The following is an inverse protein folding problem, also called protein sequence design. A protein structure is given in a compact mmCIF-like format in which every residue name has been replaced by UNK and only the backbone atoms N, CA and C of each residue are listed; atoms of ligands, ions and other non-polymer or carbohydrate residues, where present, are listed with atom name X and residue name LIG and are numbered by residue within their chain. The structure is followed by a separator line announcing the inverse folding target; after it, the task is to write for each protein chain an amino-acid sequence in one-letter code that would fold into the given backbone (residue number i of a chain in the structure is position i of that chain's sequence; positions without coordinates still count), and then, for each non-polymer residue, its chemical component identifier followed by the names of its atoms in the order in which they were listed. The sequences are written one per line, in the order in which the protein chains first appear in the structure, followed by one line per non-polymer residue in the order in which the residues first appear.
data_IF_088698031599
#
_entry.id   IF_088698031599
#
_cell.length_a   1.000
_cell.length_b   1.000
_cell.length_c   1.000
_cell.angle_alpha   90.00
_cell.angle_beta   90.00
_cell.angle_gamma   90.00
#
_symmetry.space_group_name_H-M   'P 1'
#
loop_
_entity.id
_entity.type
_entity.pdbx_description
1 polymer ?
#
# COMPACT_ATOMS: atom_id res chain seq x y z
N UNK A 1 27.13 2.73 -2.58
CA UNK A 1 26.98 3.99 -3.09
C UNK A 1 25.51 3.97 -2.88
N UNK A 2 24.41 5.15 -2.25
CA UNK A 2 23.09 4.96 -1.91
C UNK A 2 22.90 6.69 -3.24
N UNK A 3 22.01 5.69 -4.20
CA UNK A 3 21.62 6.98 -4.97
C UNK A 3 20.26 7.44 -4.86
N UNK A 4 20.11 8.58 -4.87
CA UNK A 4 18.23 9.19 -5.57
C UNK A 4 18.40 9.40 -7.15
N UNK A 5 17.35 9.01 -7.71
CA UNK A 5 17.00 9.27 -8.98
C UNK A 5 16.06 10.34 -8.74
N UNK A 6 16.34 11.64 -9.86
CA UNK A 6 15.27 12.46 -9.71
C UNK A 6 14.66 13.11 -10.93
N UNK A 7 13.46 11.95 -11.19
CA UNK A 7 13.00 12.84 -12.85
C UNK A 7 11.33 12.58 -12.49
N UNK A 8 11.02 13.31 -11.50
CA UNK A 8 9.78 13.72 -11.24
C UNK A 8 8.82 12.54 -11.76
N UNK A 9 8.62 11.42 -11.63
CA UNK A 9 8.06 10.45 -11.90
C UNK A 9 8.41 9.43 -11.50
N UNK A 10 7.22 7.79 -11.17
CA UNK A 10 8.21 6.83 -11.28
C UNK A 10 8.59 6.42 -12.68
N UNK A 11 10.13 5.50 -12.52
CA UNK A 11 11.16 5.41 -14.17
C UNK A 11 9.96 4.01 -14.58
N UNK A 12 9.62 3.29 -13.58
CA UNK A 12 9.38 1.81 -13.70
C UNK A 12 10.74 1.12 -13.28
N UNK A 13 10.42 -0.42 -12.81
CA UNK A 13 11.01 -1.52 -11.99
C UNK A 13 12.52 -1.27 -12.40
N UNK A 14 13.17 -1.16 -13.20
CA UNK A 14 14.31 -0.61 -13.60
C UNK A 14 15.43 -0.18 -12.21
N UNK A 15 15.00 0.96 -11.95
CA UNK A 15 15.20 1.83 -11.41
C UNK A 15 15.79 0.92 -9.87
N UNK A 16 15.11 -0.46 -9.77
CA UNK A 16 16.15 -0.66 -8.50
C UNK A 16 16.98 -1.41 -8.92
N UNK A 17 17.69 -1.35 -9.95
CA UNK A 17 18.91 -1.97 -10.41
C UNK A 17 20.08 -0.73 -9.82
N UNK A 18 19.44 0.60 -10.06
CA UNK A 18 20.52 1.88 -10.04
C UNK A 18 20.45 2.87 -8.80
N UNK A 19 19.68 2.64 -8.48
CA UNK A 19 18.93 3.73 -7.18
C UNK A 19 18.23 3.19 -6.05
N UNK A 20 18.38 4.14 -4.94
CA UNK A 20 18.11 3.50 -3.71
C UNK A 20 16.84 4.48 -3.08
N UNK A 21 16.43 5.34 -3.82
CA UNK A 21 15.24 5.86 -3.89
C UNK A 21 15.11 6.64 -5.31
N UNK A 22 13.31 6.86 -5.78
CA UNK A 22 13.55 8.00 -7.09
C UNK A 22 12.62 8.63 -6.46
N UNK A 23 12.45 9.79 -7.56
CA UNK A 23 11.29 10.83 -7.19
C UNK A 23 9.85 10.51 -8.02
N UNK A 24 8.87 10.64 -7.20
CA UNK A 24 7.81 10.15 -8.11
C UNK A 24 6.82 11.43 -8.40
N UNK A 25 6.73 12.26 -7.80
CA UNK A 25 6.24 13.35 -8.21
C UNK A 25 7.25 14.52 -8.85
N UNK A 26 6.56 15.73 -9.22
CA UNK A 26 7.04 16.91 -9.03
C UNK A 26 7.33 17.84 -7.56
N UNK A 27 7.95 18.49 -8.10
CA UNK A 27 8.54 19.68 -6.98
C UNK A 27 7.51 19.88 -5.59
N UNK A 28 7.80 19.58 -4.34
CA UNK A 28 6.78 20.14 -3.18
C UNK A 28 6.72 21.34 -3.18
N UNK A 29 6.16 21.77 -2.51
CA UNK A 29 5.93 23.35 -2.56
C UNK A 29 5.57 23.21 -0.65
N UNK A 30 5.27 24.27 0.48
CA UNK A 30 4.77 24.56 1.71
C UNK A 30 2.88 24.94 1.05
N UNK A 31 2.68 24.00 0.56
CA UNK A 31 1.00 24.44 0.09
C UNK A 31 0.51 22.85 0.07
N UNK A 32 -0.87 22.77 0.83
CA UNK A 32 -1.79 21.69 1.30
C UNK A 32 -1.91 20.90 -0.39
N UNK A 33 -2.21 21.25 -1.15
CA UNK A 33 -2.66 20.67 -2.15
C UNK A 33 -0.97 19.87 -2.81
N UNK A 34 -0.28 20.95 -2.73
CA UNK A 34 1.58 19.49 -3.40
C UNK A 34 1.50 18.71 -2.24
N UNK A 35 1.33 18.62 -0.62
CA UNK A 35 1.23 17.26 -0.08
C UNK A 35 0.21 16.61 -0.15
N UNK A 36 -1.02 16.75 -0.70
CA UNK A 36 -2.19 15.76 -0.88
C UNK A 36 -2.20 15.25 -2.60
N UNK A 37 -1.91 15.81 -3.20
CA UNK A 37 -0.91 15.16 -4.79
C UNK A 37 0.02 14.63 -4.65
N UNK A 38 1.31 14.44 -4.00
CA UNK A 38 2.02 13.22 -3.73
C UNK A 38 1.94 12.37 -2.67
N UNK A 39 0.91 12.20 -1.56
CA UNK A 39 0.60 11.25 -1.21
C UNK A 39 -0.86 10.64 -1.96
N UNK A 40 -1.10 11.12 -3.27
CA UNK A 40 -1.99 10.33 -4.13
C UNK A 40 -1.59 9.50 -4.77
N UNK A 41 -0.09 10.48 -5.70
CA UNK A 41 0.60 9.67 -6.39
C UNK A 41 1.41 7.88 -5.97
N UNK A 42 1.64 8.35 -4.49
CA UNK A 42 2.59 7.61 -3.95
C UNK A 42 1.81 6.60 -3.33
N UNK A 43 0.60 6.66 -3.36
CA UNK A 43 -0.87 5.20 -2.67
C UNK A 43 -0.16 4.13 -3.06
N UNK A 44 -0.16 3.98 -4.82
CA UNK A 44 -0.14 2.65 -5.67
C UNK A 44 1.18 2.14 -5.56
N UNK A 45 2.50 2.93 -5.17
CA UNK A 45 3.71 2.55 -5.22
C UNK A 45 4.12 1.61 -4.25
N UNK A 46 3.64 0.96 -3.05
CA UNK A 46 3.55 0.42 -2.29
C UNK A 46 4.60 -0.64 -2.43
N UNK A 47 4.10 -1.63 -3.47
CA UNK A 47 4.93 -2.80 -4.25
C UNK A 47 6.26 -2.66 -4.19
N UNK A 48 6.48 -1.57 -4.43
CA UNK A 48 7.84 -0.64 -4.91
C UNK A 48 9.20 -0.40 -4.07
N UNK A 49 8.81 0.03 -2.66
CA UNK A 49 9.29 0.25 -1.76
C UNK A 49 9.70 -1.10 -1.29
N UNK A 50 10.52 -2.03 -1.27
CA UNK A 50 11.00 -3.07 -1.12
C UNK A 50 12.83 -3.39 -1.18
N UNK A 51 13.34 -4.02 -0.34
CA UNK A 51 15.09 -4.34 -0.22
C UNK A 51 15.85 -2.76 -0.23
N UNK A 52 15.15 -2.27 0.54
CA UNK A 52 15.91 -1.38 0.81
C UNK A 52 16.03 -0.10 -0.47
N UNK A 53 15.22 -0.31 -1.00
CA UNK A 53 14.30 0.81 -2.03
C UNK A 53 13.33 1.40 -1.51
N UNK A 54 13.15 3.25 -1.96
CA UNK A 54 11.73 3.60 -1.57
C UNK A 54 11.50 4.37 -2.76
N UNK A 55 10.24 4.74 -2.45
CA UNK A 55 9.73 5.49 -3.53
C UNK A 55 9.57 7.32 -2.75
N UNK A 56 10.34 8.13 -2.94
CA UNK A 56 11.09 9.60 -3.12
C UNK A 56 9.59 10.12 -3.08
N UNK A 57 9.05 10.48 -1.49
CA UNK A 57 8.08 11.94 -1.78
C UNK A 57 8.76 13.45 -1.95
N UNK A 58 9.83 13.67 -2.46
CA UNK A 58 10.46 14.94 -2.16
C UNK A 58 10.27 15.46 -0.70
N UNK A 59 11.65 17.02 -0.36
CA UNK A 59 11.89 17.13 1.03
C UNK A 59 10.61 17.67 1.59
N UNK A 60 10.91 17.63 2.81
CA UNK A 60 10.11 17.98 3.92
C UNK A 60 10.19 19.53 4.15
N UNK A 61 8.76 20.27 3.52
CA UNK A 61 8.27 21.54 4.01
C UNK A 61 7.61 21.83 5.56
N UNK A 62 8.25 21.71 6.51
CA UNK A 62 7.91 21.41 7.93
C UNK A 62 8.46 22.74 8.14
N UNK A 63 7.39 23.41 9.15
CA UNK A 63 7.79 25.25 9.52
C UNK A 63 8.14 26.27 8.19
N UNK A 64 7.19 25.69 7.35
CA UNK A 64 7.19 26.54 6.41
C UNK A 64 6.39 27.40 5.90
N UNK A 65 5.02 26.99 6.66
CA UNK A 65 3.53 27.94 6.39
C UNK A 65 2.07 27.19 6.38
N UNK A 66 2.65 25.66 6.69
CA UNK A 66 1.33 24.82 6.55
C UNK A 66 0.53 24.88 8.30
N UNK A 67 -0.42 24.54 8.26
CA UNK A 67 -1.09 24.38 9.53
C UNK A 67 -0.40 23.01 10.61
N UNK A 68 -0.28 23.16 11.83
CA UNK A 68 -0.31 21.81 12.59
C UNK A 68 -0.44 20.90 12.23
N UNK A 69 -1.92 20.78 11.61
CA UNK A 69 -2.63 19.31 10.96
C UNK A 69 -1.94 19.14 9.57
N UNK A 70 -1.35 19.59 9.15
CA UNK A 70 -0.94 19.95 7.50
C UNK A 70 0.07 19.24 8.01
N UNK A 71 1.06 19.92 9.22
CA UNK A 71 2.86 19.69 9.51
C UNK A 71 2.38 18.27 9.75
N UNK A 72 1.60 17.72 10.41
CA UNK A 72 1.50 16.46 11.10
C UNK A 72 1.51 15.15 10.34
N UNK A 73 0.06 15.46 9.26
CA UNK A 73 -0.24 14.64 7.99
C UNK A 73 1.25 14.67 7.08
N UNK A 74 2.04 15.81 6.75
CA UNK A 74 2.97 15.94 5.98
C UNK A 74 4.06 15.07 6.36
N UNK A 75 4.89 15.46 7.82
CA UNK A 75 5.82 13.74 8.14
C UNK A 75 5.29 12.53 8.28
N UNK A 76 3.83 12.75 8.81
CA UNK A 76 3.53 11.62 9.48
C UNK A 76 2.86 10.58 8.12
N UNK A 77 2.63 10.85 7.13
CA UNK A 77 2.54 10.34 5.59
C UNK A 77 3.98 9.65 5.51
N UNK A 78 4.86 10.85 4.78
CA UNK A 78 6.56 10.23 4.62
C UNK A 78 6.92 9.32 5.59
N UNK A 79 6.53 9.29 6.97
CA UNK A 79 7.12 8.41 7.42
C UNK A 79 6.18 7.07 7.66
N UNK A 80 4.91 7.04 7.48
CA UNK A 80 4.43 5.28 7.71
C UNK A 80 4.79 5.36 6.12
N UNK A 81 4.63 6.04 4.74
CA UNK A 81 4.98 5.23 3.38
C UNK A 81 6.79 5.32 3.63
N UNK A 82 7.31 5.32 4.51
CA UNK A 82 8.77 5.11 4.37
C UNK A 82 9.77 5.88 3.40
N UNK A 83 9.60 7.33 3.10
CA UNK A 83 10.18 8.21 2.22
C UNK A 83 10.96 8.57 2.86
N UNK A 84 12.26 9.00 2.47
CA UNK A 84 13.73 9.79 2.91
C UNK A 84 13.15 11.25 3.49
N UNK A 85 13.41 11.44 4.76
CA UNK A 85 12.83 12.58 5.46
C UNK A 85 14.13 13.48 5.06
N UNK A 86 14.31 14.43 4.05
CA UNK A 86 15.53 15.24 3.83
C UNK A 86 14.37 16.68 4.13
N UNK A 87 14.89 17.19 5.05
CA UNK A 87 15.04 18.65 6.07
C UNK A 87 15.09 19.71 4.97
N UNK A 88 13.80 20.54 4.41
CA UNK A 88 14.17 21.37 3.28
C UNK A 88 13.70 22.71 4.25
N UNK A 89 13.99 23.08 5.58
CA UNK A 89 13.71 24.17 5.85
C UNK A 89 14.52 24.92 6.87
N UNK A 90 14.34 26.77 7.19
CA UNK A 90 15.85 27.00 7.60
C UNK A 90 15.55 26.48 9.66
N UNK A 91 16.57 25.86 9.56
CA UNK A 91 16.43 25.36 11.20
C UNK A 91 16.86 26.41 11.89
N UNK A 92 17.47 27.80 11.85
CA UNK A 92 18.10 28.89 12.51
C UNK A 92 16.61 29.47 13.10
N UNK A 93 15.51 29.44 11.95
CA UNK A 93 14.63 30.30 12.66
C UNK A 93 12.91 29.28 12.61
N UNK A 94 13.26 27.65 12.49
CA UNK A 94 12.31 27.05 12.96
C UNK A 94 11.51 27.09 14.40
N UNK A 95 10.13 26.71 14.21
CA UNK A 95 9.29 26.75 15.42
C UNK A 95 9.58 26.02 16.01
N UNK A 96 9.46 25.94 17.41
CA UNK A 96 9.32 24.96 18.41
C UNK A 96 8.53 23.85 18.38
N UNK A 97 7.58 24.31 18.00
CA UNK A 97 6.51 22.47 17.78
C UNK A 97 6.53 22.00 16.73
N UNK A 98 7.26 22.84 15.30
CA UNK A 98 7.93 22.10 14.24
C UNK A 98 8.70 21.44 14.25
N UNK A 99 10.17 21.96 14.91
CA UNK A 99 11.47 21.78 15.41
C UNK A 99 10.66 20.32 15.95
N UNK A 100 9.99 19.94 17.43
CA UNK A 100 9.16 19.44 17.85
C UNK A 100 8.69 18.02 17.48
N UNK A 101 8.06 18.11 16.56
CA UNK A 101 7.55 17.51 15.26
C UNK A 101 8.36 16.63 14.73
N UNK A 102 10.15 17.68 13.46
CA UNK A 102 10.80 16.91 13.22
C UNK A 102 11.18 16.08 14.58
N UNK A 103 11.51 16.21 15.24
CA UNK A 103 12.43 15.30 16.47
C UNK A 103 11.06 14.09 17.12
N UNK A 104 10.38 13.83 16.58
CA UNK A 104 9.64 12.62 17.10
C UNK A 104 10.23 11.52 16.71
N UNK A 105 10.58 10.65 17.89
CA UNK A 105 11.54 9.45 17.77
C UNK A 105 10.08 8.39 17.08
N UNK A 106 9.21 8.31 17.81
CA UNK A 106 8.36 7.50 17.42
C UNK A 106 7.61 7.29 15.57
N UNK A 107 7.83 8.63 15.04
CA UNK A 107 7.47 8.54 13.91
C UNK A 107 8.46 8.19 12.91
N UNK A 108 9.92 8.56 13.31
CA UNK A 108 11.39 8.34 13.14
C UNK A 108 11.48 6.37 12.78
N UNK A 109 10.87 6.23 14.24
CA UNK A 109 10.86 4.81 14.18
C UNK A 109 10.33 4.40 13.19
N UNK A 110 9.51 4.54 12.70
CA UNK A 110 8.17 4.01 12.00
C UNK A 110 8.86 3.80 10.37
N UNK A 111 9.71 5.29 9.89
CA UNK A 111 10.30 5.59 8.81
C UNK A 111 11.16 4.49 8.83
N UNK A 112 11.91 4.16 9.34
CA UNK A 112 13.38 3.82 9.82
C UNK A 112 13.17 2.56 10.04
N UNK A 113 12.30 1.37 9.94
CA UNK A 113 11.91 0.49 10.04
C UNK A 113 12.59 -0.45 9.21
N UNK A 114 13.43 -1.68 10.05
CA UNK A 114 14.11 -2.71 9.36
C UNK A 114 13.66 -3.37 7.92
N UNK A 115 12.23 -3.60 8.04
CA UNK A 115 11.23 -4.22 7.32
C UNK A 115 11.70 -3.28 5.53
N UNK A 116 11.82 -1.92 5.81
CA UNK A 116 11.68 -0.88 4.67
C UNK A 116 10.31 -0.94 4.12
N UNK A 117 9.18 -1.77 4.34
CA UNK A 117 7.72 -1.87 3.60
C UNK A 117 7.36 -0.12 3.98
N UNK A 118 6.83 0.32 2.42
CA UNK A 118 6.02 0.96 2.59
C UNK A 118 4.13 0.50 2.70
N UNK A 119 3.54 1.71 3.73
CA UNK A 119 2.23 1.31 3.93
C UNK A 119 1.43 1.38 3.08
N UNK A 120 0.38 0.52 2.58
CA UNK A 120 -0.90 -0.01 1.80
C UNK A 120 -2.21 0.64 2.34
N UNK A 121 -3.00 0.77 1.61
CA UNK A 121 -4.47 1.34 1.81
C UNK A 121 -5.04 -0.19 1.92
N UNK A 122 -5.92 0.08 3.10
CA UNK A 122 -6.99 -1.46 3.14
C UNK A 122 -7.89 -1.07 3.20
N UNK A 123 -8.15 0.49 3.41
CA UNK A 123 -9.89 1.37 3.98
C UNK A 123 -10.05 2.38 3.53
N UNK A 124 -10.56 2.70 2.87
CA UNK A 124 -11.76 4.46 2.57
C UNK A 124 -12.42 4.24 2.51
N UNK A 125 -12.76 5.32 3.39
CA UNK A 125 -14.53 5.69 3.87
C UNK A 125 -14.94 7.15 4.00
N UNK A 126 -15.74 7.47 3.55
CA UNK A 126 -15.67 8.93 3.99
C UNK A 126 -14.74 9.78 3.11
N UNK A 127 -13.77 9.49 2.04
CA UNK A 127 -12.81 9.82 1.70
C UNK A 127 -11.35 9.82 2.58
N UNK A 128 -11.87 9.14 3.74
CA UNK A 128 -10.72 8.73 4.69
C UNK A 128 -9.73 7.75 4.23
N UNK A 129 -8.89 7.83 4.44
CA UNK A 129 -7.67 6.34 4.04
C UNK A 129 -7.21 5.81 5.65
N UNK A 130 -7.06 4.15 5.31
CA UNK A 130 -6.48 3.36 6.53
C UNK A 130 -5.06 3.00 5.49
N UNK A 131 -3.72 3.25 6.25
CA UNK A 131 -2.90 3.04 6.02
C UNK A 131 -2.36 1.82 6.95
N UNK A 132 -1.74 0.69 6.44
CA UNK A 132 -1.13 0.02 7.15
C UNK A 132 0.28 -0.80 6.85
N UNK A 133 0.96 -0.98 7.76
CA UNK A 133 2.48 -1.72 7.56
C UNK A 133 3.01 -2.60 8.27
N UNK A 134 3.73 -3.82 8.54
CA UNK A 134 3.96 -4.28 9.74
C UNK A 134 5.39 -3.39 9.98
N UNK A 135 5.47 -3.51 11.37
CA UNK A 135 6.76 -3.07 11.38
C UNK A 135 7.93 -4.28 12.40
N UNK A 136 9.15 -3.61 12.79
CA UNK A 136 10.44 -4.98 13.03
C UNK A 136 9.86 -6.44 12.67
N UNK A 137 8.77 -7.12 12.54
CA UNK A 137 8.83 -8.26 11.70
C UNK A 137 7.47 -8.43 11.27
N UNK A 138 7.55 -9.21 9.99
CA UNK A 138 6.77 -9.57 8.90
C UNK A 138 6.13 -10.04 9.44
N UNK A 139 4.83 -9.87 9.07
CA UNK A 139 3.73 -11.09 9.37
C UNK A 139 3.70 -11.16 11.26
N UNK A 140 4.52 -10.00 11.99
CA UNK A 140 4.15 -9.92 13.20
C UNK A 140 2.73 -9.00 13.91
N UNK A 141 2.73 -9.41 15.50
CA UNK A 141 1.45 -8.82 16.31
C UNK A 141 1.78 -7.50 16.45
N UNK A 142 2.40 -6.99 15.60
CA UNK A 142 3.17 -5.41 15.80
C UNK A 142 2.69 -4.85 14.37
N UNK A 143 2.13 -3.43 14.50
CA UNK A 143 1.79 -3.05 12.91
C UNK A 143 1.62 -1.28 13.08
N UNK A 144 2.04 -0.46 12.48
CA UNK A 144 1.63 0.82 12.10
C UNK A 144 0.46 1.12 11.30
N UNK A 145 -0.39 1.82 11.71
CA UNK A 145 -1.49 2.51 11.15
C UNK A 145 -1.59 4.04 10.79
N UNK A 146 -2.21 4.28 9.90
CA UNK A 146 -2.55 5.32 9.58
C UNK A 146 -3.68 5.94 9.34
N UNK A 147 -4.17 6.69 9.65
CA UNK A 147 -6.05 7.19 9.45
C UNK A 147 -5.65 8.83 9.00
N UNK A 148 -5.84 8.59 7.66
CA UNK A 148 -5.38 10.01 7.28
C UNK A 148 -6.66 10.71 6.16
N UNK A 149 -7.13 11.85 7.00
CA UNK A 149 -8.12 12.73 6.25
C UNK A 149 -7.96 14.05 5.40
N UNK A 150 -7.67 13.56 4.20
CA UNK A 150 -7.04 14.56 2.98
C UNK A 150 -8.77 15.74 2.76
N UNK A 151 -9.99 15.74 3.38
CA UNK A 151 -10.98 16.37 3.11
C UNK A 151 -10.98 17.50 4.33
N UNK A 152 -11.90 18.63 3.76
CA UNK A 152 -11.99 19.76 4.39
C UNK A 152 -13.33 19.70 5.70
N UNK A 153 -13.64 18.33 6.07
CA UNK A 153 -14.60 18.32 6.97
C UNK A 153 -13.61 17.32 8.50
N UNK A 154 -13.58 17.71 9.43
CA UNK A 154 -13.72 16.78 10.38
C UNK A 154 -14.55 15.12 10.25
N UNK A 155 -14.06 13.84 10.45
CA UNK A 155 -14.25 12.49 9.96
C UNK A 155 -14.31 12.16 11.25
N UNK A 156 -15.24 11.33 12.20
CA UNK A 156 -15.12 10.19 12.77
C UNK A 156 -14.72 9.18 11.62
N UNK A 157 -13.69 8.53 12.06
CA UNK A 157 -13.15 6.97 11.43
C UNK A 157 -13.16 5.76 12.51
N UNK A 158 -14.13 4.56 12.32
CA UNK A 158 -14.05 3.55 12.83
C UNK A 158 -12.86 2.35 12.47
N UNK A 159 -11.19 2.56 13.02
CA UNK A 159 -10.67 1.32 12.91
C UNK A 159 -11.07 -0.03 13.14
N UNK A 160 -11.41 -0.92 12.44
CA UNK A 160 -11.61 -2.81 13.36
C UNK A 160 -10.09 -3.25 12.53
N UNK A 161 -9.90 -3.77 14.05
CA UNK A 161 -8.42 -4.43 14.46
C UNK A 161 -8.44 -6.16 13.39
N UNK A 162 -9.53 -6.33 12.26
CA UNK A 162 -10.00 -7.24 11.80
C UNK A 162 -9.28 -6.67 10.19
N UNK A 163 -9.49 -5.11 9.93
CA UNK A 163 -9.42 -4.43 8.62
C UNK A 163 -7.73 -4.35 8.66
N UNK A 164 -6.99 -4.88 9.10
CA UNK A 164 -5.42 -4.34 9.52
C UNK A 164 -4.98 -5.93 10.01
N UNK A 165 -5.60 -7.22 10.58
CA UNK A 165 -5.00 -8.63 10.76
C UNK A 165 -5.00 -8.62 11.81
N UNK A 166 -5.47 -8.21 12.65
CA UNK A 166 -5.25 -8.17 14.31
C UNK A 166 -6.42 -8.64 14.59
N UNK A 167 -5.76 -9.25 16.00
CA UNK A 167 -7.06 -10.29 16.79
C UNK A 167 -6.62 -10.15 18.22
N UNK A 168 -7.61 -10.85 19.43
CA UNK A 168 -7.20 -10.27 20.71
C UNK A 168 -7.09 -8.99 20.99
N UNK A 169 -6.98 -8.52 22.06
CA UNK A 169 -6.56 -7.33 23.30
C UNK A 169 -5.48 -6.84 22.75
N UNK A 170 -5.63 -5.41 22.33
CA UNK A 170 -4.98 -4.43 21.16
C UNK A 170 -4.17 -3.73 22.02
N UNK A 171 -2.58 -3.35 22.51
CA UNK A 171 -2.90 -1.91 23.15
C UNK A 171 -2.33 -1.06 21.66
N UNK A 172 -2.46 0.41 21.83
CA UNK A 172 -2.70 1.22 21.40
C UNK A 172 -1.97 2.20 21.76
N UNK A 173 -0.65 2.72 20.99
CA UNK A 173 0.65 3.53 21.16
C UNK A 173 0.27 4.69 20.10
N UNK A 174 -0.57 5.89 20.54
CA UNK A 174 -1.12 7.22 19.55
C UNK A 174 1.33 7.75 19.76
N UNK A 175 1.11 8.22 18.43
CA UNK A 175 2.25 8.16 18.00
C UNK A 175 2.95 9.85 18.23
N UNK A 176 1.54 10.64 17.67
CA UNK A 176 1.59 12.04 17.94
C UNK A 176 1.85 12.52 19.07
N UNK A 177 0.96 11.94 19.95
CA UNK A 177 0.44 12.42 21.40
C UNK A 177 1.83 11.64 22.11
N UNK A 178 2.34 10.17 22.00
CA UNK A 178 3.25 9.70 22.86
C UNK A 178 3.15 8.95 23.81
N UNK A 179 1.44 8.55 23.86
CA UNK A 179 0.91 8.40 25.10
C UNK A 179 0.02 6.48 24.50
N UNK A 180 0.28 5.96 25.17
CA UNK A 180 -0.68 4.96 25.32
C UNK A 180 -2.38 5.29 25.64
N UNK A 181 -2.81 4.51 24.58
CA UNK A 181 -4.79 4.51 24.90
C UNK A 181 -5.34 3.44 25.77
N UNK A 182 -6.35 3.79 25.94
CA UNK A 182 -6.78 2.69 26.45
C UNK A 182 -7.09 1.33 25.26
N UNK A 183 -6.63 0.32 26.26
CA UNK A 183 -6.71 -1.31 25.48
C UNK A 183 -8.16 -1.74 24.54
N UNK A 184 -8.03 -1.79 23.66
CA UNK A 184 -9.23 -2.10 22.50
C UNK A 184 -8.93 -3.70 23.03
N UNK A 185 -10.52 -4.16 23.59
CA UNK A 185 -10.93 -5.34 23.63
C UNK A 185 -12.07 -5.80 22.90
N UNK A 186 -12.65 -4.80 22.51
CA UNK A 186 -13.86 -4.98 21.26
C UNK A 186 -13.43 -5.26 19.72
N UNK A 187 -12.37 -4.89 19.37
CA UNK A 187 -11.69 -5.02 18.19
C UNK A 187 -11.86 -3.71 17.36
N UNK A 188 -12.37 -2.78 17.83
CA UNK A 188 -12.57 -1.23 17.44
C UNK A 188 -12.75 -0.31 18.10
N UNK A 189 -11.91 0.79 17.32
CA UNK A 189 -11.44 1.82 18.13
C UNK A 189 -12.13 3.13 17.44
N UNK A 190 -13.00 3.82 17.55
CA UNK A 190 -13.22 4.76 16.75
C UNK A 190 -12.24 6.64 17.00
N UNK A 191 -11.64 7.00 16.63
CA UNK A 191 -11.23 8.31 16.42
C UNK A 191 -11.50 9.58 15.14
N UNK A 192 -11.15 10.32 16.03
CA UNK A 192 -12.00 11.93 15.20
C UNK A 192 -10.22 12.47 14.37
N UNK A 193 -10.92 12.82 13.28
CA UNK A 193 -9.36 12.96 12.58
C UNK A 193 -9.76 14.11 11.75
N UNK A 194 -9.98 15.44 12.39
CA UNK A 194 -10.04 16.47 11.66
C UNK A 194 -9.36 17.04 10.53
N UNK A 195 -10.29 18.29 9.91
CA UNK A 195 -9.99 17.87 8.42
C UNK A 195 -8.33 18.39 8.46
N UNK A 196 -7.66 17.58 6.99
CA UNK A 196 -6.47 18.03 6.75
C UNK A 196 -5.43 16.85 7.37
N UNK A 197 -5.85 16.67 8.60
CA UNK A 197 -5.12 15.81 9.54
C UNK A 197 -4.91 14.40 9.79
N UNK A 198 -4.09 13.85 10.53
CA UNK A 198 -3.43 12.53 10.03
C UNK A 198 -3.58 12.11 12.31
N UNK A 199 -4.08 11.01 12.05
CA UNK A 199 -3.65 10.18 13.23
C UNK A 199 -2.47 8.35 13.29
N UNK A 200 -2.14 8.46 13.49
CA UNK A 200 -1.05 7.85 13.16
C UNK A 200 -0.72 6.82 14.77
N UNK A 201 -0.75 5.55 14.79
CA UNK A 201 -1.03 4.57 15.64
C UNK A 201 -0.18 3.20 15.53
N UNK A 202 0.63 2.90 16.59
CA UNK A 202 1.62 1.62 16.85
C UNK A 202 0.10 0.83 17.71
N UNK A 203 0.18 -0.75 17.03
CA UNK A 203 -0.89 -1.55 17.54
C UNK A 203 -0.18 -2.81 17.85
N UNK A 204 0.03 -3.21 18.99
CA UNK A 204 0.40 -4.28 19.53
C UNK A 204 -0.48 -5.46 19.90
N UNK A 205 -1.09 -6.35 19.35
CA UNK A 205 -1.62 -7.33 19.65
C UNK A 205 -1.52 -8.35 20.14
N UNK A 206 -2.06 -9.37 20.59
CA UNK A 206 -1.73 -10.78 20.98
C UNK A 206 -1.94 -11.96 19.82
N UNK A 207 -2.68 -11.56 18.91
CA UNK A 207 -2.87 -12.23 17.70
C UNK A 207 -2.74 -11.48 16.32
N UNK A 208 -2.22 -12.20 15.38
CA UNK A 208 -2.29 -11.99 13.84
C UNK A 208 -3.42 -12.88 13.44
N UNK A 209 -3.64 -12.38 11.88
CA UNK A 209 -4.46 -13.53 11.36
C UNK A 209 -3.57 -13.29 9.99
N UNK A 210 -3.94 -14.43 9.02
CA UNK A 210 -3.34 -14.22 7.46
C UNK A 210 -4.34 -13.41 6.63
N UNK A 211 -3.95 -12.16 6.08
CA UNK A 211 -3.98 -11.63 5.43
C UNK A 211 -5.03 -12.39 4.49
N UNK A 212 -6.38 -12.08 4.06
CA UNK A 212 -7.26 -12.76 2.80
C UNK A 212 -7.55 -12.35 1.55
N UNK A 213 -7.44 -10.65 1.83
CA UNK A 213 -7.74 -10.08 0.39
C UNK A 213 -5.91 -9.55 0.22
N UNK A 214 -5.86 -9.47 -1.17
CA UNK A 214 -5.08 -8.65 -1.59
C UNK A 214 -5.74 -7.87 -3.13
N UNK A 215 -5.63 -6.67 -2.88
CA UNK A 215 -5.68 -5.78 -4.11
C UNK A 215 -4.45 -6.08 -4.95
N UNK A 216 -5.09 -5.29 -6.38
CA UNK A 216 -4.39 -5.73 -7.66
C UNK A 216 -3.56 -3.80 -7.61
N UNK A 217 -3.82 -3.22 -7.17
CA UNK A 217 -2.93 -2.04 -6.87
C UNK A 217 -2.24 -1.58 -5.69
N UNK A 218 -1.94 -3.11 -5.19
CA UNK A 218 -1.05 -3.11 -3.99
C UNK A 218 0.04 -4.44 -4.70
N UNK A 219 -0.49 -4.99 -5.65
CA UNK A 219 0.92 -6.04 -6.52
C UNK A 219 2.13 -5.30 -7.01
N UNK A 220 3.08 -6.04 -7.06
CA UNK A 220 4.55 -5.71 -8.47
C UNK A 220 3.78 -5.88 -10.07
N UNK A 221 4.14 -4.48 -10.53
CA UNK A 221 3.73 -4.82 -12.10
C UNK A 221 5.05 -4.51 -12.31
N UNK A 222 5.60 -5.56 -12.93
CA UNK A 222 7.07 -5.85 -13.34
C UNK A 222 6.67 -4.91 -14.99
N UNK A 223 5.67 -4.38 -15.63
CA UNK A 223 6.19 -2.88 -16.63
C UNK A 223 5.05 -2.20 -16.11
N UNK A 224 5.60 -1.22 -15.42
CA UNK A 224 4.78 -0.12 -14.81
C UNK A 224 5.67 1.37 -15.10
N UNK A 225 5.38 2.50 -15.28
CA UNK A 225 6.04 3.57 -14.96
C UNK A 225 4.71 4.90 -15.39
N UNK A 226 5.43 5.54 -14.67
CA UNK A 226 4.85 6.86 -14.52
C UNK A 226 4.90 8.08 -15.79
N UNK A 227 5.55 7.81 -16.98
CA UNK A 227 6.41 8.37 -17.94
C UNK A 227 5.75 8.85 -19.07
N UNK A 228 4.51 8.65 -18.70
CA UNK A 228 3.78 8.40 -20.09
C UNK A 228 3.00 7.05 -20.52
N UNK A 229 2.50 6.32 -20.43
CA UNK A 229 1.67 5.35 -20.65
C UNK A 229 1.05 4.86 -21.73
N UNK A 230 2.17 4.32 -22.54
CA UNK A 230 1.75 3.79 -23.92
C UNK A 230 1.46 2.09 -23.75
N UNK A 231 -0.04 1.65 -23.61
CA UNK A 231 -0.26 0.67 -23.69
C UNK A 231 0.25 -0.14 -25.01
N UNK A 232 -0.01 0.37 -26.05
CA UNK A 232 0.98 -0.63 -27.05
C UNK A 232 1.71 -1.20 -26.94
N UNK A 233 2.93 -0.69 -25.64
CA UNK A 233 4.19 -1.41 -25.60
C UNK A 233 4.26 -2.48 -24.37
N UNK A 234 3.27 -2.77 -24.00
CA UNK A 234 3.00 -3.76 -23.20
C UNK A 234 3.07 -3.35 -21.47
N UNK A 235 2.63 -1.54 -21.21
CA UNK A 235 2.71 -1.48 -19.98
C UNK A 235 1.28 -1.55 -19.00
N UNK A 236 1.43 -2.54 -18.70
CA UNK A 236 0.35 -2.37 -17.04
C UNK A 236 -0.43 -1.28 -16.47
N UNK A 237 -1.25 -0.67 -15.84
CA UNK A 237 -1.98 0.09 -15.38
C UNK A 237 -2.45 0.14 -13.83
N UNK A 238 -2.30 1.14 -12.87
CA UNK A 238 -3.79 1.12 -11.94
C UNK A 238 -4.82 2.07 -12.66
N UNK A 239 -5.57 1.77 -12.14
CA UNK A 239 -6.58 2.56 -12.78
C UNK A 239 -8.15 3.04 -11.84
N UNK A 240 -8.66 3.98 -11.54
CA UNK A 240 -9.35 4.37 -10.79
C UNK A 240 -10.84 3.50 -11.59
N UNK A 241 -11.26 2.76 -10.59
CA UNK A 241 -12.85 2.11 -10.60
C UNK A 241 -13.56 1.67 -9.67
N UNK A 242 -14.19 2.78 -9.48
CA UNK A 242 -14.94 2.79 -8.09
C UNK A 242 -16.35 1.69 -7.47
N UNK A 243 -16.02 1.08 -8.26
CA UNK A 243 -17.17 0.02 -8.11
C UNK A 243 -15.94 -1.48 -7.69
N UNK A 244 -14.99 -1.29 -7.87
CA UNK A 244 -13.59 -2.46 -7.68
C UNK A 244 -13.68 -2.50 -6.20
N UNK A 245 -13.29 -3.22 -5.43
CA UNK A 245 -12.38 -2.90 -4.19
C UNK A 245 -11.29 -2.53 -4.04
N UNK A 246 -11.22 -1.70 -2.97
CA UNK A 246 -10.26 -0.50 -3.19
C UNK A 246 -10.91 0.40 -4.11
N UNK A 247 -11.57 0.44 -4.96
CA UNK A 247 -11.20 2.03 -5.81
C UNK A 247 -10.93 1.69 -6.99
N UNK A 248 -9.89 0.75 -6.95
CA UNK A 248 -8.70 0.58 -8.12
C UNK A 248 -8.93 -0.73 -8.87
N UNK A 249 -8.89 -1.04 -9.86
CA UNK A 249 -7.82 -1.73 -10.96
C UNK A 249 -7.04 -2.05 -11.46
N UNK A 250 -6.08 -3.15 -11.90
CA UNK A 250 -5.07 -2.92 -12.96
C UNK A 250 -5.60 -3.71 -14.30
N UNK A 251 -4.88 -2.69 -15.17
CA UNK A 251 -5.84 -2.35 -16.58
C UNK A 251 -4.12 -2.68 -17.56
N UNK A 252 -4.51 -3.29 -18.79
CA UNK A 252 -3.34 -3.56 -19.61
C UNK A 252 -2.92 -4.39 -19.24
N UNK A 253 -2.59 -5.48 -18.36
CA UNK A 253 -2.18 -6.64 -17.91
C UNK A 253 -1.74 -7.83 -19.33
N UNK A 254 -0.62 -8.34 -19.38
CA UNK A 254 -0.27 -9.64 -20.43
C UNK A 254 0.46 -8.58 -21.89
N UNK A 255 -0.35 -9.40 -22.63
CA UNK A 255 0.49 -8.82 -24.34
C UNK A 255 1.81 -8.83 -24.23
N UNK A 256 2.75 -9.06 -23.57
CA UNK A 256 3.86 -9.29 -23.31
C UNK A 256 4.45 -10.36 -22.12
N UNK A 257 6.00 -10.70 -22.24
CA UNK A 257 6.57 -11.89 -21.42
C UNK A 257 6.71 -11.34 -19.97
N UNK A 258 7.20 -9.78 -20.01
CA UNK A 258 7.52 -9.08 -19.02
C UNK A 258 6.65 -8.52 -18.41
N UNK A 259 5.10 -8.14 -18.68
CA UNK A 259 4.22 -7.61 -18.70
C UNK A 259 3.26 -8.74 -17.46
N UNK A 260 3.79 -9.04 -16.08
CA UNK A 260 3.43 -9.62 -15.48
C UNK A 260 2.70 -8.75 -14.36
N UNK A 261 1.62 -8.99 -13.14
CA UNK A 261 1.82 -8.73 -11.83
C UNK A 261 1.77 -9.86 -10.97
N UNK A 262 2.53 -9.29 -9.54
CA UNK A 262 2.78 -9.96 -8.86
C UNK A 262 2.61 -9.85 -7.42
N UNK A 263 1.71 -10.79 -6.31
CA UNK A 263 1.45 -10.18 -5.20
C UNK A 263 2.70 -11.12 -4.08
N UNK A 264 3.75 -10.21 -3.73
CA UNK A 264 5.06 -11.29 -3.33
C UNK A 264 5.04 -11.47 -2.07
N UNK A 265 4.22 -10.90 -0.51
CA UNK A 265 4.09 -10.89 0.13
C UNK A 265 2.90 -11.88 1.10
N UNK A 266 2.03 -13.02 0.18
CA UNK A 266 1.31 -13.80 0.00
C UNK A 266 1.64 -14.87 1.68
N UNK A 267 1.18 -14.78 2.70
CA UNK A 267 2.01 -15.13 3.76
C UNK A 267 0.53 -16.38 4.74
N UNK A 268 0.94 -17.74 4.72
CA UNK A 268 0.40 -18.92 4.78
C UNK A 268 1.47 -19.54 6.36
N UNK A 269 0.26 -19.42 7.74
CA UNK A 269 0.79 -19.72 9.05
C UNK A 269 1.60 -21.54 8.63
N UNK A 270 0.30 -22.21 8.02
CA UNK A 270 0.32 -23.60 8.16
C UNK A 270 0.75 -24.23 6.70
N UNK A 271 0.62 -23.41 5.51
CA UNK A 271 0.37 -24.30 4.21
C UNK A 271 -0.77 -24.56 4.24
N UNK A 272 -0.41 -25.75 2.80
CA UNK A 272 -1.78 -26.73 2.57
C UNK A 272 -2.65 -25.67 1.51
N UNK A 273 -3.91 -26.63 1.63
CA UNK A 273 -5.05 -25.89 0.16
C UNK A 273 -6.19 -24.96 0.54
N UNK A 274 -5.79 -23.66 -0.42
CA UNK A 274 -6.46 -22.81 0.05
C UNK A 274 -7.42 -23.03 -1.61
N UNK A 275 -8.57 -22.09 -1.36
CA UNK A 275 -9.34 -21.52 -2.44
C UNK A 275 -9.45 -19.87 -2.78
N UNK A 276 -8.54 -19.95 -3.96
CA UNK A 276 -8.39 -18.54 -4.66
C UNK A 276 -9.46 -18.36 -4.84
N UNK A 277 -10.09 -16.88 -4.77
CA UNK A 277 -11.04 -16.16 -5.74
C UNK A 277 -10.08 -14.92 -5.81
N UNK A 278 -10.33 -15.25 -7.55
CA UNK A 278 -10.26 -13.94 -8.43
C UNK A 278 -10.96 -13.06 -9.09
N UNK A 279 -11.30 -11.80 -8.67
CA UNK A 279 -12.37 -10.79 -9.29
C UNK A 279 -11.44 -9.84 -10.04
N UNK A 280 -12.36 -10.25 -11.15
CA UNK A 280 -11.56 -9.45 -12.37
C UNK A 280 -12.88 -9.15 -13.09
N UNK A 281 -12.60 -7.93 -14.55
CA UNK A 281 -13.14 -7.32 -15.16
C UNK A 281 -12.84 -8.05 -17.05
N UNK A 282 -14.44 -8.55 -18.01
CA UNK A 282 -13.48 -8.70 -18.99
C UNK A 282 -14.75 -9.06 -19.78
N UNK A 283 -15.05 -7.79 -20.73
CA UNK A 283 -16.08 -8.19 -22.18
C UNK A 283 -15.96 -10.03 -22.46
N UNK A 284 -14.86 -10.65 -22.71
CA UNK A 284 -14.83 -11.46 -23.46
C UNK A 284 -14.41 -12.89 -22.57
N UNK A 285 -14.29 -13.94 -23.07
CA UNK A 285 -13.82 -14.98 -22.56
C UNK A 285 -12.41 -15.36 -23.10
N UNK A 286 -11.62 -15.56 -21.88
CA UNK A 286 -9.86 -15.36 -21.79
C UNK A 286 -9.57 -16.34 -20.94
N UNK A 287 -8.22 -16.86 -20.90
CA UNK A 287 -7.49 -16.97 -19.99
C UNK A 287 -6.00 -16.04 -19.24
N UNK A 288 -6.07 -16.23 -17.74
CA UNK A 288 -4.76 -15.35 -17.17
C UNK A 288 -4.16 -16.49 -16.68
N UNK A 289 -3.00 -16.61 -16.50
CA UNK A 289 -2.13 -17.89 -16.51
C UNK A 289 -1.75 -17.01 -14.86
N UNK A 290 -1.59 -18.03 -13.97
CA UNK A 290 -1.36 -17.86 -12.76
C UNK A 290 0.36 -19.12 -12.48
N UNK A 291 0.88 -18.35 -11.92
CA UNK A 291 1.82 -19.23 -11.05
C UNK A 291 2.03 -18.93 -9.69
N UNK A 292 2.30 -20.35 -8.82
CA UNK A 292 2.75 -19.50 -7.46
C UNK A 292 4.60 -20.52 -7.20
N UNK A 293 4.95 -19.46 -6.43
CA UNK A 293 6.31 -19.42 -6.05
C UNK A 293 7.23 -19.79 -7.16
N UNK A 294 7.95 -20.88 -7.46
CA UNK A 294 9.08 -21.59 -8.59
C UNK A 294 7.86 -22.92 -9.56
N UNK A 295 6.52 -22.77 -9.04
CA UNK A 295 5.91 -24.09 -9.58
C UNK A 295 5.50 -23.79 -10.55
N UNK A 296 4.88 -24.69 -11.30
CA UNK A 296 4.70 -24.49 -12.76
C UNK A 296 3.14 -23.40 -13.24
N UNK A 297 3.00 -23.16 -13.95
CA UNK A 297 2.21 -22.09 -14.12
C UNK A 297 1.10 -22.83 -14.89
N UNK A 298 0.07 -22.72 -14.52
CA UNK A 298 -1.53 -22.95 -14.57
C UNK A 298 -2.73 -22.04 -15.48
N UNK A 299 -3.26 -22.38 -16.28
CA UNK A 299 -4.34 -21.19 -16.87
C UNK A 299 -5.67 -21.61 -15.72
N UNK A 300 -6.09 -20.37 -15.44
CA UNK A 300 -7.10 -19.45 -14.65
C UNK A 300 -8.22 -19.08 -16.12
N UNK A 301 -9.60 -19.76 -16.24
CA UNK A 301 -10.09 -19.47 -17.63
C UNK A 301 -11.01 -18.34 -16.65
N UNK A 302 -11.85 -17.47 -17.25
CA UNK A 302 -12.64 -16.36 -16.94
C UNK A 302 -13.43 -16.21 -18.30
N UNK A 303 -14.78 -15.98 -17.98
CA UNK A 303 -16.02 -15.41 -18.70
C UNK A 303 -16.15 -13.91 -19.19
N UNK A 304 -16.65 -14.00 -20.10
CA UNK A 304 -16.89 -12.58 -20.14
C UNK A 304 -18.23 -12.13 -19.59
N UNK A 305 -18.28 -10.94 -19.52
CA UNK A 305 -19.31 -10.20 -19.05
C UNK A 305 -19.63 -8.94 -19.23
N UNK A 306 -20.68 -7.84 -18.56
CA UNK A 306 -21.04 -6.55 -18.76
C UNK A 306 -19.80 -5.64 -18.58
N UNK A 307 -19.56 -4.94 -19.52
CA UNK A 307 -18.52 -4.01 -19.44
C UNK A 307 -19.24 -3.42 -17.81
N UNK A 308 -17.67 -3.46 -17.36
CA UNK A 308 -17.39 -2.68 -15.79
C UNK A 308 -17.53 -3.67 -14.84
N UNK A 309 -18.78 -4.99 -14.99
CA UNK A 309 -19.14 -5.43 -14.22
C UNK A 309 -17.84 -6.39 -13.44
N UNK A 310 -17.92 -6.38 -11.97
CA UNK A 310 -16.79 -7.71 -11.38
C UNK A 310 -17.75 -9.03 -11.37
N UNK A 311 -16.96 -9.91 -11.69
CA UNK A 311 -16.52 -11.14 -11.99
C UNK A 311 -15.39 -11.80 -10.98
N UNK A 312 -15.85 -12.92 -10.64
CA UNK A 312 -15.37 -14.31 -9.80
C UNK A 312 -14.93 -15.21 -10.64
N UNK A 313 -13.94 -15.96 -10.32
CA UNK A 313 -13.57 -17.16 -10.62
C UNK A 313 -12.67 -17.90 -9.58
N UNK A 314 -13.22 -18.84 -9.40
CA UNK A 314 -12.29 -19.96 -8.35
C UNK A 314 -11.27 -20.56 -8.35
N UNK A 315 -10.15 -20.87 -7.84
CA UNK A 315 -9.09 -21.71 -8.03
C UNK A 315 -8.49 -22.10 -6.69
N UNK A 316 -8.73 -23.54 -6.95
CA UNK A 316 -7.89 -24.78 -5.78
C UNK A 316 -6.52 -23.99 -6.29
N UNK A 317 -5.44 -23.58 -5.07
CA UNK A 317 -4.31 -23.75 -5.21
C UNK A 317 -3.71 -23.96 -3.57
N UNK A 318 -2.17 -24.37 -3.78
CA UNK A 318 -1.85 -25.21 -2.48
C UNK A 318 -0.27 -23.97 -2.40
N UNK A 319 -0.14 -23.75 -1.22
CA UNK A 319 0.25 -22.67 -0.73
C UNK A 319 1.72 -23.37 0.45
N UNK A 320 2.97 -23.09 0.60
CA UNK A 320 3.96 -23.49 1.50
C UNK A 320 3.53 -22.68 2.67
N UNK A 321 3.70 -23.20 3.60
CA UNK A 321 4.11 -22.58 5.07
C UNK A 321 5.06 -21.26 4.69
N UNK A 322 4.90 -20.38 5.12
CA UNK A 322 5.63 -18.81 5.23
C UNK A 322 5.02 -18.20 3.80
N UNK A 323 5.70 -17.22 3.50
CA UNK A 323 5.82 -16.41 2.41
C UNK A 323 5.87 -17.20 1.44
N UNK A 324 4.72 -16.84 0.14
CA UNK A 324 4.54 -17.00 -1.18
C UNK A 324 4.50 -16.13 -2.09
N UNK A 325 4.51 -16.36 -3.56
CA UNK A 325 4.32 -14.99 -4.18
C UNK A 325 3.46 -15.90 -5.09
N UNK A 326 2.75 -14.97 -5.89
CA UNK A 326 1.18 -15.22 -7.00
C UNK A 326 1.53 -14.33 -7.53
N UNK A 327 2.01 -15.04 -9.05
CA UNK A 327 2.09 -13.69 -10.31
C UNK A 327 0.83 -14.75 -11.02
N UNK A 328 0.68 -13.70 -11.70
CA UNK A 328 -0.63 -13.75 -12.80
C UNK A 328 0.38 -12.95 -14.15
N UNK A 329 -0.13 -13.56 -15.33
CA UNK A 329 0.76 -13.41 -16.64
C UNK A 329 -0.36 -13.95 -17.87
N UNK A 330 -0.30 -13.16 -19.08
CA UNK A 330 -0.45 -14.38 -20.20
C UNK A 330 0.71 -13.31 -21.20
N UNK A 331 1.83 -13.92 -21.54
CA UNK A 331 2.35 -13.03 -22.64
C UNK A 331 1.79 -13.37 -23.94
N UNK A 332 1.20 -14.00 -24.49
CA UNK A 332 0.11 -14.10 -25.60
C UNK A 332 -1.30 -13.09 -26.29
N UNK A 333 -1.27 -12.58 -24.99
CA UNK A 333 -2.73 -11.85 -25.11
C UNK A 333 -2.81 -11.08 -23.94
N UNK A 334 -4.03 -10.40 -23.79
CA UNK A 334 -3.97 -9.22 -22.85
C UNK A 334 -5.22 -10.01 -21.91
N UNK A 335 -4.65 -9.76 -20.67
CA UNK A 335 -5.75 -10.75 -19.72
C UNK A 335 -6.54 -9.56 -18.84
N UNK A 336 -7.88 -9.89 -18.40
CA UNK A 336 -8.66 -9.21 -17.94
C UNK A 336 -8.48 -8.18 -16.96
N UNK A 337 -9.09 -7.40 -16.77
CA UNK A 337 -8.77 -6.21 -15.82
C UNK A 337 -8.81 -6.88 -14.16
N UNK A 338 -7.72 -6.83 -13.60
CA UNK A 338 -8.01 -7.33 -12.41
C UNK A 338 -7.95 -6.25 -10.97
N UNK A 339 -8.82 -6.99 -10.26
CA UNK A 339 -9.56 -6.04 -8.98
C UNK A 339 -8.69 -6.64 -7.34
N UNK A 340 -8.76 -7.55 -7.62
CA UNK A 340 -8.25 -8.26 -6.37
C UNK A 340 -7.91 -10.06 -6.65
N UNK A 341 -7.25 -10.82 -5.26
CA UNK A 341 -7.66 -11.95 -5.25
C UNK A 341 -8.10 -11.68 -3.45
N UNK A 342 -8.93 -12.99 -3.42
CA UNK A 342 -9.28 -13.32 -2.30
C UNK A 342 -8.61 -14.84 -1.60
N UNK A 343 -8.18 -15.27 -0.61
CA UNK A 343 -7.56 -16.65 -0.43
C UNK A 343 -8.16 -16.79 1.23
N UNK A 344 -9.27 -18.57 0.68
CA UNK A 344 -9.71 -19.06 1.90
C UNK A 344 -9.49 -20.56 2.18
N UNK A 345 -8.66 -20.92 3.41
CA UNK A 345 -8.15 -22.18 3.25
C UNK A 345 -9.17 -23.05 3.41
N UNK A 346 -8.54 -24.52 2.51
CA UNK A 346 -9.93 -25.29 2.34
C UNK A 346 -9.57 -26.23 3.80
N UNK A 347 -11.02 -26.15 4.55
CA UNK A 347 -11.19 -26.62 5.52
C UNK A 347 -10.68 -28.01 5.43
N UNK A 348 -9.81 -28.80 6.19
CA UNK A 348 -9.59 -30.70 6.18
C UNK A 348 -11.09 -30.59 6.30
N UNK A 349 -11.30 -32.01 5.79
CA UNK A 349 -12.54 -32.74 5.71
C UNK A 349 -12.50 -33.66 6.67
#
# INVERSE_FOLDING_TARGET
MRVNVCRWNFPGTWVHQIGSSWRIDADITADWDAVKRIISKNRYLSAYATEGHYNDMDMLEIGRGLSEAEERTHLGMWCIQSSPLLIGCDLTTIAPSSLALLKNRELIAINQDPLALQAYVVKVVGGVYLYVKDVQTLQGTRRAVAIYNPTDQSRSFTLNMADVDLTGNITVRDVFAQKNLQEVTTGKLTVEVPKHDTRIFILQAEGRKERTVYEAETAWLERFQCLGINHQLGHAAYQDAPNCSGGVKVSWLGNHPDNYLEWRNVYSLKGGSYTMTLDYLTEEAGEVYCRINDGKEFPIRVTGGTKGQIQSVKVPIVLKKGKNVIRLSNAAAWCPEIDRMTLEPERSK
#
